data_IF_116471328998
#
_entry.id   IF_116471328998
#
_cell.length_a   1.000
_cell.length_b   1.000
_cell.length_c   1.000
_cell.angle_alpha   90.00
_cell.angle_beta   90.00
_cell.angle_gamma   90.00
#
_symmetry.space_group_name_H-M   'P 1'
#
loop_
_entity.id
_entity.type
_entity.pdbx_description
1 polymer ?
#
# COMPACT_ATOMS: atom_id res chain seq x y z
N UNK A 1 12.98 -5.96 8.12
CA UNK A 1 12.83 -6.98 8.87
C UNK A 1 11.28 -7.03 8.78
N UNK A 2 10.29 -6.11 9.59
CA UNK A 2 9.30 -6.26 9.86
C UNK A 2 8.21 -6.77 8.67
N UNK A 3 8.02 -6.54 7.36
CA UNK A 3 7.45 -6.96 6.01
C UNK A 3 8.10 -8.58 5.78
N UNK A 4 9.42 -9.05 6.03
CA UNK A 4 9.27 -10.27 5.82
C UNK A 4 8.85 -11.23 6.85
N UNK A 5 9.19 -10.60 7.82
CA UNK A 5 8.22 -11.53 9.53
C UNK A 5 6.71 -11.61 8.81
N UNK A 6 6.30 -10.72 8.31
CA UNK A 6 4.72 -11.32 7.93
C UNK A 6 4.64 -11.92 6.16
N UNK A 7 5.04 -12.44 6.02
CA UNK A 7 5.60 -13.15 4.96
C UNK A 7 4.88 -12.51 3.30
N UNK A 8 5.58 -11.13 3.65
CA UNK A 8 5.48 -10.20 2.49
C UNK A 8 6.71 -10.28 1.25
N UNK A 9 6.49 -10.34 0.36
CA UNK A 9 7.52 -10.72 -0.58
C UNK A 9 8.58 -9.61 -0.86
N UNK A 10 9.61 -9.59 -0.11
CA UNK A 10 10.26 -8.15 -0.16
C UNK A 10 11.80 -9.25 -0.37
N UNK A 11 12.62 -8.31 -1.02
CA UNK A 11 14.31 -9.23 -0.80
C UNK A 11 14.99 -9.24 1.02
N UNK A 12 15.45 -10.42 0.91
CA UNK A 12 15.83 -10.12 2.46
C UNK A 12 17.14 -8.69 2.41
N UNK A 13 17.32 -8.46 3.88
CA UNK A 13 18.45 -7.23 4.02
C UNK A 13 19.10 -7.71 4.65
N UNK A 14 20.17 -8.04 4.11
CA UNK A 14 21.51 -8.61 5.02
C UNK A 14 21.97 -7.76 5.87
N UNK A 15 22.90 -6.38 5.52
CA UNK A 15 23.07 -5.50 6.47
C UNK A 15 22.67 -3.90 6.06
N UNK A 16 23.02 -3.10 6.51
CA UNK A 16 23.10 -1.79 6.83
C UNK A 16 24.30 -0.80 7.01
N UNK A 17 24.94 0.06 6.47
CA UNK A 17 26.37 0.47 6.65
C UNK A 17 26.35 1.96 6.12
N UNK A 18 26.42 2.84 6.54
CA UNK A 18 26.93 4.09 6.06
C UNK A 18 26.14 4.65 4.86
N UNK A 19 24.97 4.37 5.43
CA UNK A 19 23.72 4.65 4.27
C UNK A 19 23.31 3.70 3.12
N UNK A 20 24.20 2.60 2.95
CA UNK A 20 24.34 1.59 1.99
C UNK A 20 23.69 0.21 2.72
N UNK A 21 22.43 0.17 2.03
CA UNK A 21 21.62 -1.47 2.33
C UNK A 21 22.15 -2.77 1.01
N UNK A 22 22.46 -3.37 1.94
CA UNK A 22 22.81 -4.56 1.29
C UNK A 22 21.53 -5.56 1.47
N UNK A 23 21.06 -6.09 -0.09
CA UNK A 23 20.02 -7.16 0.21
C UNK A 23 20.38 -8.22 -0.85
N UNK A 24 19.41 -9.15 -0.35
CA UNK A 24 19.21 -10.44 -1.33
C UNK A 24 18.98 -9.80 -2.98
N UNK A 25 19.59 -10.84 -4.19
CA UNK A 25 19.83 -10.06 -5.25
C UNK A 25 18.70 -10.93 -5.72
N UNK A 26 17.43 -10.66 -6.30
CA UNK A 26 16.25 -11.19 -6.74
C UNK A 26 16.49 -11.54 -8.46
N UNK A 27 16.41 -12.43 -8.33
CA UNK A 27 16.98 -13.48 -9.99
C UNK A 27 15.43 -14.23 -10.83
N UNK A 28 15.48 -14.15 -11.91
CA UNK A 28 14.92 -14.91 -13.00
C UNK A 28 14.57 -16.24 -13.02
N UNK A 29 14.02 -16.58 -14.06
CA UNK A 29 14.57 -18.35 -14.20
C UNK A 29 15.78 -18.61 -14.91
N UNK A 30 16.30 -17.37 -15.24
CA UNK A 30 18.23 -17.70 -15.96
C UNK A 30 18.94 -17.40 -14.67
N UNK A 31 18.83 -16.96 -13.53
CA UNK A 31 19.64 -16.49 -12.62
C UNK A 31 20.22 -14.88 -13.11
N UNK A 32 19.74 -14.50 -13.75
CA UNK A 32 19.37 -13.32 -13.91
C UNK A 32 19.03 -12.35 -13.23
N UNK A 33 19.85 -10.57 -12.78
CA UNK A 33 18.90 -9.88 -12.02
C UNK A 33 17.03 -9.82 -12.92
N UNK A 34 16.26 -9.86 -11.69
CA UNK A 34 14.92 -9.81 -12.29
C UNK A 34 14.45 -8.45 -13.04
N UNK A 35 13.36 -8.48 -13.87
CA UNK A 35 13.43 -7.55 -14.65
C UNK A 35 11.94 -6.67 -13.86
N UNK A 36 11.97 -5.21 -13.55
CA UNK A 36 11.19 -4.49 -13.25
C UNK A 36 9.59 -5.10 -14.31
N UNK A 37 8.40 -5.02 -13.37
CA UNK A 37 7.42 -5.37 -13.99
C UNK A 37 6.96 -4.20 -15.30
N UNK A 38 7.45 -2.80 -15.10
CA UNK A 38 7.26 -2.10 -16.29
C UNK A 38 8.16 -2.82 -17.44
N UNK A 39 9.10 -3.54 -17.74
CA UNK A 39 10.10 -3.84 -18.49
C UNK A 39 9.63 -5.42 -19.50
N UNK A 40 8.13 -5.56 -18.67
CA UNK A 40 7.89 -7.34 -19.47
C UNK A 40 6.61 -6.62 -19.80
N UNK A 41 6.52 -7.73 -20.53
CA UNK A 41 4.62 -7.55 -21.30
C UNK A 41 4.11 -8.83 -20.89
N UNK A 42 2.57 -8.87 -20.33
CA UNK A 42 2.21 -9.76 -20.09
C UNK A 42 1.09 -10.46 -21.00
N UNK A 43 0.63 -11.48 -20.76
CA UNK A 43 -0.43 -12.75 -21.77
C UNK A 43 -1.83 -11.63 -20.37
N UNK A 44 -2.94 -11.79 -20.97
CA UNK A 44 -4.20 -11.68 -20.20
C UNK A 44 -3.90 -12.25 -18.63
N UNK A 45 -3.83 -13.58 -19.41
CA UNK A 45 -3.97 -14.61 -17.93
C UNK A 45 -2.91 -14.22 -16.73
N UNK A 46 -1.45 -14.21 -17.09
CA UNK A 46 -0.35 -13.72 -16.30
C UNK A 46 -0.68 -12.34 -15.22
N UNK A 47 -0.91 -11.69 -16.22
CA UNK A 47 -1.47 -10.17 -15.59
C UNK A 47 -2.63 -10.14 -14.76
N UNK A 48 -3.66 -11.47 -14.98
CA UNK A 48 -4.49 -11.12 -13.78
C UNK A 48 -3.79 -12.06 -12.53
N UNK A 49 -3.16 -12.91 -12.97
CA UNK A 49 -2.31 -13.78 -11.56
C UNK A 49 -1.62 -12.80 -10.70
N UNK A 50 -0.31 -12.22 -11.53
CA UNK A 50 0.38 -11.50 -10.90
C UNK A 50 -0.52 -10.18 -9.86
N UNK A 51 -1.82 -9.61 -10.70
CA UNK A 51 -2.33 -8.46 -10.05
C UNK A 51 -2.72 -9.19 -9.03
N UNK A 52 -3.54 -10.43 -8.94
CA UNK A 52 -3.88 -10.94 -7.94
C UNK A 52 -2.90 -11.20 -6.67
N UNK A 53 -1.74 -12.23 -6.83
CA UNK A 53 -0.48 -11.93 -6.20
C UNK A 53 -0.45 -10.75 -5.19
N UNK A 54 0.30 -9.76 -5.94
CA UNK A 54 0.70 -8.16 -5.40
C UNK A 54 -0.82 -7.76 -4.59
N UNK A 55 -1.90 -8.33 -4.66
CA UNK A 55 -2.92 -7.23 -4.21
C UNK A 55 -3.45 -8.15 -2.66
N UNK A 56 -2.68 -9.74 -2.71
CA UNK A 56 -2.16 -10.08 -1.56
C UNK A 56 -1.15 -9.67 -0.37
N UNK A 57 -0.10 -9.17 -1.08
CA UNK A 57 1.09 -8.78 -0.83
C UNK A 57 0.41 -7.22 0.36
N UNK A 58 -0.19 -6.61 -0.98
CA UNK A 58 -0.73 -5.75 -0.03
C UNK A 58 -1.67 -5.71 1.33
N UNK A 59 -1.78 -6.70 0.99
CA UNK A 59 -3.23 -6.79 2.44
C UNK A 59 -1.87 -7.71 3.48
N UNK A 60 -0.87 -8.44 3.06
CA UNK A 60 0.31 -8.55 3.78
C UNK A 60 0.45 -7.59 4.68
N UNK A 61 0.62 -6.65 3.94
CA UNK A 61 1.82 -4.97 4.24
C UNK A 61 0.79 -4.51 5.41
N UNK A 62 -0.56 -4.39 4.55
CA UNK A 62 -1.46 -3.55 5.80
C UNK A 62 -1.59 -4.29 7.12
N UNK A 63 -1.94 -5.89 6.93
CA UNK A 63 -2.09 -6.41 8.52
C UNK A 63 -0.32 -6.13 9.01
N UNK A 64 0.38 -6.05 8.66
CA UNK A 64 1.72 -5.89 9.11
C UNK A 64 1.70 -4.02 9.87
N UNK A 65 0.62 -3.47 9.37
CA UNK A 65 0.30 -2.37 9.91
C UNK A 65 1.71 -1.25 9.18
N UNK A 66 2.13 -1.62 7.93
CA UNK A 66 2.32 -0.73 6.59
C UNK A 66 1.52 -0.44 5.39
N UNK A 67 1.50 0.24 5.10
CA UNK A 67 1.32 1.27 3.72
C UNK A 67 2.36 1.22 2.94
N UNK A 68 2.81 0.70 1.83
CA UNK A 68 4.20 0.91 1.16
C UNK A 68 3.87 2.52 0.31
N UNK A 69 3.46 3.01 0.01
CA UNK A 69 3.14 4.51 -0.15
C UNK A 69 3.72 4.87 -1.21
N UNK A 70 4.23 4.55 -2.29
CA UNK A 70 4.74 4.30 -3.25
C UNK A 70 4.97 3.26 -4.40
N UNK A 71 3.59 2.38 -4.35
CA UNK A 71 4.21 0.84 -4.91
C UNK A 71 3.38 1.00 -6.30
N UNK A 72 3.87 0.68 -7.14
CA UNK A 72 4.26 0.30 -9.35
C UNK A 72 4.30 -0.19 -9.46
N UNK A 73 4.65 -0.68 -10.88
CA UNK A 73 5.34 -1.42 -12.05
C UNK A 73 6.62 -1.51 -11.96
N UNK A 74 7.24 0.12 -11.19
CA UNK A 74 8.63 0.42 -11.39
C UNK A 74 9.00 -0.42 -9.81
N UNK A 75 8.16 -0.44 -8.91
CA UNK A 75 8.08 -0.82 -7.32
C UNK A 75 8.73 -2.51 -7.36
N UNK A 76 8.34 -3.29 -8.32
CA UNK A 76 8.48 -4.35 -8.38
C UNK A 76 9.17 -5.45 -9.11
N UNK A 77 9.82 -6.26 -9.06
CA UNK A 77 10.50 -6.87 -9.82
C UNK A 77 9.71 -8.55 -9.86
N UNK A 78 10.09 -9.08 -10.56
CA UNK A 78 9.34 -10.03 -11.35
C UNK A 78 10.41 -11.37 -11.52
N UNK A 79 10.74 -12.10 -10.18
CA UNK A 79 11.29 -13.56 -10.07
C UNK A 79 10.68 -14.64 -10.49
N UNK A 80 11.16 -15.32 -11.03
CA UNK A 80 11.32 -17.15 -11.31
C UNK A 80 9.46 -17.08 -10.69
N UNK A 81 9.38 -17.57 -9.65
CA UNK A 81 8.30 -17.87 -8.62
C UNK A 81 7.74 -16.63 -8.11
N UNK A 82 7.36 -15.43 -9.02
CA UNK A 82 6.22 -14.08 -9.07
C UNK A 82 7.10 -12.81 -8.92
N UNK A 83 6.23 -12.15 -8.28
CA UNK A 83 6.01 -10.70 -8.34
C UNK A 83 6.85 -10.49 -6.75
N UNK A 84 7.92 -9.45 -6.66
CA UNK A 84 8.64 -9.29 -5.37
C UNK A 84 8.74 -7.63 -5.25
N UNK A 85 8.29 -7.13 -4.04
CA UNK A 85 8.35 -5.58 -3.55
C UNK A 85 9.78 -5.13 -3.19
N UNK A 86 10.08 -3.88 -4.08
CA UNK A 86 11.53 -3.30 -3.44
C UNK A 86 10.52 -1.77 -3.39
N UNK A 87 12.04 -1.63 -2.68
CA UNK A 87 11.71 0.40 -2.60
C UNK A 87 10.67 0.48 -1.51
N UNK A 88 11.27 0.01 -0.09
CA UNK A 88 10.30 0.82 0.92
C UNK A 88 10.87 2.03 1.82
N UNK A 89 11.46 3.02 1.46
CA UNK A 89 11.91 3.99 2.05
C UNK A 89 10.47 5.17 2.59
N UNK A 90 9.54 4.74 1.11
CA UNK A 90 8.34 5.86 1.38
C UNK A 90 7.58 4.99 2.26
N UNK A 91 7.92 4.03 2.56
CA UNK A 91 6.36 3.28 3.52
C UNK A 91 6.09 3.79 4.78
N UNK A 92 4.55 4.11 4.79
CA UNK A 92 4.18 4.77 6.54
C UNK A 92 3.48 3.77 7.37
N UNK A 93 3.20 3.93 8.48
CA UNK A 93 2.47 3.72 9.20
C UNK A 93 1.08 3.66 8.99
N UNK A 94 0.25 2.70 8.60
CA UNK A 94 -0.89 2.46 8.52
C UNK A 94 -2.00 2.87 9.41
N UNK A 95 -1.52 3.51 11.06
CA UNK A 95 -3.01 3.62 11.93
C UNK A 95 -2.29 4.94 12.28
N UNK A 96 -1.03 5.27 12.50
CA UNK A 96 -0.66 6.71 12.40
C UNK A 96 0.00 7.80 11.80
N UNK A 97 -0.46 7.20 10.21
CA UNK A 97 -0.39 8.39 9.14
C UNK A 97 -1.85 9.14 8.70
N UNK A 98 -2.29 9.90 8.95
CA UNK A 98 -3.43 10.81 8.05
C UNK A 98 -3.57 10.43 6.30
N UNK A 99 -2.76 10.10 6.10
CA UNK A 99 -2.65 9.78 4.38
C UNK A 99 -2.47 8.39 3.96
N UNK A 100 -2.56 7.45 5.06
CA UNK A 100 -2.23 5.97 4.65
C UNK A 100 -3.79 5.47 3.69
N UNK A 101 -4.50 5.84 4.12
CA UNK A 101 -6.17 5.34 3.24
C UNK A 101 -5.45 5.64 1.59
N UNK A 102 -5.00 7.35 1.42
CA UNK A 102 -5.03 8.01 0.28
C UNK A 102 -3.64 6.68 -0.30
N UNK A 103 -2.81 6.81 0.29
CA UNK A 103 -1.31 6.18 -0.51
C UNK A 103 -2.09 4.99 -0.66
N UNK A 104 -2.37 4.22 0.08
CA UNK A 104 -3.15 2.64 -0.51
C UNK A 104 -4.20 2.71 -1.35
N UNK A 105 -4.92 3.33 -1.38
CA UNK A 105 -6.09 3.32 -2.43
C UNK A 105 -4.82 3.61 -4.16
N UNK A 106 -3.86 4.28 -3.84
CA UNK A 106 -2.81 5.07 -5.11
C UNK A 106 -2.14 3.51 -5.58
N UNK A 107 -1.42 2.88 -4.58
CA UNK A 107 -0.62 2.13 -4.54
C UNK A 107 -1.73 0.87 -5.44
N UNK A 108 -2.91 0.15 -4.82
CA UNK A 108 -3.51 -0.31 -5.49
C UNK A 108 -4.04 0.17 -6.78
N UNK A 109 -4.41 1.35 -7.10
CA UNK A 109 -4.96 1.49 -8.29
C UNK A 109 -4.07 1.98 -9.42
N UNK A 110 -2.40 2.38 -8.75
CA UNK A 110 -1.35 1.76 -9.95
C UNK A 110 -1.33 0.47 -10.32
N UNK A 111 -1.70 -0.93 -9.08
CA UNK A 111 -1.60 -1.91 -9.96
C UNK A 111 -2.29 -1.99 -10.66
N UNK A 112 -3.84 -1.67 -10.38
CA UNK A 112 -5.26 -2.15 -11.20
C UNK A 112 -4.87 -1.18 -12.65
N UNK A 113 -4.21 -0.32 -12.77
CA UNK A 113 -4.03 0.61 -13.79
C UNK A 113 -3.01 0.23 -14.85
N UNK A 114 -1.94 -0.50 -14.12
CA UNK A 114 -1.11 -1.03 -15.24
C UNK A 114 -1.28 -2.57 -15.30
N UNK A 115 -1.45 -3.02 -14.71
CA UNK A 115 -2.29 -4.83 -14.92
C UNK A 115 -3.87 -4.62 -16.19
N UNK A 116 -3.94 -3.41 -15.82
CA UNK A 116 -5.68 -3.31 -16.75
C UNK A 116 -5.39 -3.27 -17.90
N UNK A 117 -3.76 -2.53 -18.47
CA UNK A 117 -3.72 -2.28 -19.77
C UNK A 117 -3.45 -3.87 -20.73
N UNK A 118 -3.21 -4.92 -19.74
CA UNK A 118 -3.12 -6.10 -20.31
C UNK A 118 -4.62 -7.26 -20.24
N UNK A 119 -4.80 -6.75 -18.86
CA UNK A 119 -6.68 -7.71 -18.79
C UNK A 119 -7.57 -6.14 -18.12
N UNK A 120 -8.35 -5.80 -19.03
CA UNK A 120 -9.12 -4.75 -19.02
C UNK A 120 -10.12 -5.36 -18.05
N UNK A 121 -10.93 -6.50 -17.38
CA UNK A 121 -11.51 -6.68 -16.99
C UNK A 121 -10.76 -6.07 -15.17
N UNK A 122 -9.68 -6.07 -14.98
CA UNK A 122 -9.28 -5.59 -13.67
C UNK A 122 -9.66 -4.13 -13.07
N UNK A 123 -9.36 -3.18 -14.84
CA UNK A 123 -9.95 -1.58 -14.55
C UNK A 123 -11.17 -1.28 -14.04
N UNK A 124 -12.28 -2.92 -13.65
CA UNK A 124 -13.60 -2.67 -13.18
C UNK A 124 -13.82 -2.62 -11.80
N UNK A 125 -12.76 -3.09 -11.05
CA UNK A 125 -12.43 -4.00 -9.89
C UNK A 125 -11.78 -2.43 -8.76
N UNK A 126 -11.89 -2.74 -7.43
CA UNK A 126 -12.03 -1.88 -6.23
C UNK A 126 -11.79 -2.43 -4.87
N UNK A 127 -10.71 -3.20 -5.41
CA UNK A 127 -9.41 -3.59 -4.00
C UNK A 127 -9.46 -2.71 -3.20
N UNK A 128 -9.30 -1.36 -3.94
CA UNK A 128 -7.92 -0.58 -2.80
C UNK A 128 -9.11 -0.31 -1.25
N UNK A 129 -10.31 0.00 -2.45
CA UNK A 129 -11.46 0.90 -1.34
C UNK A 129 -12.41 -0.56 0.13
N UNK A 130 -12.19 -2.00 -0.96
CA UNK A 130 -12.51 -3.29 -0.01
C UNK A 130 -11.66 -3.27 0.79
N UNK A 131 -10.43 -3.29 0.51
CA UNK A 131 -9.41 -3.62 2.26
C UNK A 131 -9.37 -2.98 2.91
N UNK A 132 -9.13 -1.37 2.87
CA UNK A 132 -8.87 -0.16 3.52
C UNK A 132 -10.73 -0.79 4.24
N UNK A 133 -11.52 -0.62 3.93
CA UNK A 133 -13.01 -0.60 4.58
C UNK A 133 -12.72 -1.75 5.65
N UNK A 134 -12.43 -3.01 4.86
CA UNK A 134 -11.80 -4.52 5.94
C UNK A 134 -11.03 -4.06 7.20
N UNK A 135 -9.96 -3.11 7.13
CA UNK A 135 -9.21 -3.04 7.71
C UNK A 135 -9.34 -2.11 8.61
N UNK A 136 -10.44 -0.81 8.53
CA UNK A 136 -10.69 0.09 9.29
C UNK A 136 -12.18 -0.75 10.16
N UNK A 137 -12.93 -1.81 9.80
CA UNK A 137 -13.70 -2.33 10.89
C UNK A 137 -13.07 -3.69 11.55
N UNK A 138 -11.74 -3.81 11.31
CA UNK A 138 -10.68 -4.60 11.99
C UNK A 138 -11.19 -6.45 11.54
N UNK A 139 -11.48 -5.83 10.13
CA UNK A 139 -12.05 -7.61 9.66
C UNK A 139 -11.14 -8.16 8.82
N UNK A 140 -10.31 -7.28 8.27
CA UNK A 140 -9.11 -7.53 7.66
C UNK A 140 -7.89 -8.65 7.99
N UNK A 141 -7.70 -9.68 7.66
CA UNK A 141 -6.66 -10.65 7.39
C UNK A 141 -6.38 -10.98 6.41
N UNK A 142 -4.86 -11.68 6.41
CA UNK A 142 -3.84 -12.43 5.58
C UNK A 142 -4.98 -13.86 4.86
N UNK A 143 -5.85 -13.98 5.64
CA UNK A 143 -6.58 -15.02 4.68
C UNK A 143 -8.00 -14.28 4.23
N UNK A 144 -8.77 -13.23 4.40
CA UNK A 144 -9.94 -12.68 3.94
C UNK A 144 -9.46 -12.60 2.02
N UNK A 145 -10.62 -13.31 1.74
CA UNK A 145 -11.34 -13.72 0.31
C UNK A 145 -11.63 -11.60 -0.31
N UNK A 146 -10.77 -11.59 -0.95
CA UNK A 146 -11.16 -10.35 -1.34
C UNK A 146 -12.39 -10.09 -2.87
N UNK A 147 -13.28 -9.58 -3.39
CA UNK A 147 -14.66 -9.60 -4.11
C UNK A 147 -13.90 -8.41 -5.56
N UNK A 148 -13.10 -7.78 -5.31
CA UNK A 148 -13.04 -6.89 -6.47
C UNK A 148 -13.93 -5.99 -6.33
N UNK A 149 -15.24 -5.79 -5.91
CA UNK A 149 -16.39 -5.72 -6.08
C UNK A 149 -16.61 -4.21 -4.30
N UNK A 150 -16.46 -3.08 -4.77
CA UNK A 150 -16.97 -2.29 -3.71
C UNK A 150 -17.77 -1.72 -3.73
N UNK A 151 -19.10 -1.58 -2.80
CA UNK A 151 -20.56 -0.75 -2.99
C UNK A 151 -19.53 0.32 -1.86
N UNK A 152 -19.56 1.79 -2.51
CA UNK A 152 -18.97 2.49 -1.24
C UNK A 152 -20.58 2.90 -0.59
N UNK A 153 -20.73 2.47 0.71
CA UNK A 153 -21.88 3.31 1.44
C UNK A 153 -21.80 4.58 1.71
N UNK A 154 -22.55 5.32 1.02
CA UNK A 154 -22.80 6.58 0.89
C UNK A 154 -23.66 6.91 2.72
N UNK A 155 -22.59 6.90 3.48
CA UNK A 155 -23.13 7.44 4.87
C UNK A 155 -22.69 9.26 4.80
N UNK A 156 -23.57 9.67 5.53
CA UNK A 156 -23.71 11.65 5.71
C UNK A 156 -21.84 11.99 5.97
N UNK A 157 -21.47 11.75 4.91
CA UNK A 157 -20.02 12.55 5.58
C UNK A 157 -20.22 13.95 6.56
N UNK A 158 -19.68 12.91 8.19
CA UNK A 158 -20.02 14.49 9.30
C UNK A 158 -19.34 15.20 8.75
N UNK A 159 -19.39 16.26 8.01
CA UNK A 159 -18.73 17.48 8.32
C UNK A 159 -18.58 18.43 9.51
N UNK A 160 -19.62 18.44 10.50
CA UNK A 160 -19.28 18.72 11.66
C UNK A 160 -17.85 18.05 12.58
N UNK A 161 -17.31 16.80 12.58
CA UNK A 161 -16.45 16.50 13.11
C UNK A 161 -15.57 17.06 12.66
N UNK A 162 -15.31 17.38 11.45
CA UNK A 162 -14.07 17.96 10.83
C UNK A 162 -14.06 19.48 11.17
N UNK A 163 -15.03 20.16 11.22
CA UNK A 163 -15.12 21.42 11.80
C UNK A 163 -14.86 21.38 13.10
N UNK A 164 -15.23 20.53 14.12
CA UNK A 164 -14.95 20.60 15.95
C UNK A 164 -13.56 20.12 15.55
N UNK A 165 -12.47 19.70 15.31
CA UNK A 165 -11.20 19.87 15.33
C UNK A 165 -10.49 20.72 14.34
N UNK A 166 -11.09 21.99 13.73
CA UNK A 166 -10.60 23.01 13.40
C UNK A 166 -10.64 24.35 14.76
N UNK A 167 -12.20 23.88 15.38
CA UNK A 167 -12.69 25.03 16.45
C UNK A 167 -11.78 24.85 17.61
N UNK A 168 -11.41 23.03 17.96
CA UNK A 168 -10.81 23.00 18.95
C UNK A 168 -9.07 23.78 18.92
N UNK A 169 -8.59 23.61 17.67
CA UNK A 169 -7.12 23.80 17.56
C UNK A 169 -7.07 25.25 17.74
N UNK A 170 -7.97 25.88 16.93
CA UNK A 170 -8.41 27.37 17.33
C UNK A 170 -8.68 28.03 18.65
N UNK A 171 -8.93 27.33 20.10
CA UNK A 171 -9.54 27.37 20.75
C UNK A 171 -8.00 27.56 21.80
N UNK A 172 -7.16 26.15 21.46
CA UNK A 172 -6.43 26.11 22.25
C UNK A 172 -4.95 27.34 21.71
N UNK A 173 -5.26 27.60 20.58
CA UNK A 173 -3.91 28.86 20.43
C UNK A 173 -4.51 30.06 21.00
N UNK A 174 -5.62 30.22 20.91
CA UNK A 174 -6.47 31.68 21.75
C UNK A 174 -5.91 31.35 23.24
N UNK A 175 -5.98 30.16 23.52
CA UNK A 175 -6.31 30.43 25.18
C UNK A 175 -4.34 30.17 25.32
N UNK A 176 -3.60 29.63 24.58
CA UNK A 176 -1.91 30.06 24.34
C UNK A 176 -1.36 31.26 24.68
N UNK A 177 -2.16 31.98 23.16
CA UNK A 177 -1.84 33.35 23.14
C UNK A 177 -1.92 34.27 24.74
N UNK A 178 -3.64 33.78 24.95
CA UNK A 178 -3.64 35.04 26.38
C UNK A 178 -3.12 34.51 27.24
N UNK A 179 -2.84 33.25 27.80
CA UNK A 179 -1.16 33.14 28.61
C UNK A 179 -0.18 33.52 28.40
N UNK A 180 0.59 33.79 27.17
CA UNK A 180 1.12 34.73 26.91
C UNK A 180 1.29 36.11 27.58
N UNK A 181 0.13 36.72 27.10
CA UNK A 181 -0.04 38.42 27.54
C UNK A 181 -0.33 38.65 28.63
N UNK A 182 -0.79 37.81 29.69
CA UNK A 182 -1.07 37.82 31.01
C UNK A 182 -0.08 37.23 31.95
N UNK A 183 1.79 37.09 31.71
CA UNK A 183 2.77 37.22 32.37
C UNK A 183 3.96 38.05 32.05
#
# INVERSE_FOLDING_TARGET
YRLAAAGVRVPEPYNFCDGVLLMELVTDAAGDAAPRLNDVVFSPEDAVRHHATLVKEVVRMLCAGVVHGDLSEFNVLLAEDGPVIIDLPQAVDAAGNNHAKRMLLRDVDNLRNFFGQFAPALLTTRYGEEIWSLYEHGALSVETELSGRFQRQAGPVDVGAVLREVDDARAEEAARLARMQAG
#
